data_IF_347937886059
#
_entry.id   IF_347937886059
#
_cell.length_a   1.000
_cell.length_b   1.000
_cell.length_c   1.000
_cell.angle_alpha   90.00
_cell.angle_beta   90.00
_cell.angle_gamma   90.00
#
_symmetry.space_group_name_H-M   'P 1'
#
loop_
_entity.id
_entity.type
_entity.pdbx_description
1 polymer ?
#
# COMPACT_ATOMS: atom_id res chain seq x y z
N UNK A 1 -48.11 31.55 -2.80
CA UNK A 1 -47.42 30.43 -2.95
C UNK A 1 -45.82 30.53 -3.54
N UNK A 2 -45.45 30.27 -2.47
CA UNK A 2 -43.81 30.41 -2.69
C UNK A 2 -43.58 29.00 -2.27
N UNK A 3 -43.05 28.32 -3.28
CA UNK A 3 -42.26 26.57 -2.84
C UNK A 3 -40.49 26.75 -2.80
N UNK A 4 -40.54 26.62 -1.21
CA UNK A 4 -39.09 26.62 -0.56
C UNK A 4 -39.17 25.23 -1.02
N UNK A 5 -37.82 24.61 -1.97
CA UNK A 5 -37.09 23.56 -1.96
C UNK A 5 -36.01 23.51 -1.21
N UNK A 6 -36.65 22.76 0.03
CA UNK A 6 -35.03 22.57 0.93
C UNK A 6 -34.11 21.43 0.07
N UNK A 7 -33.48 21.99 0.13
CA UNK A 7 -32.38 20.59 -1.25
C UNK A 7 -31.58 20.43 0.26
N UNK A 8 -31.99 18.69 0.70
CA UNK A 8 -30.66 17.95 2.02
C UNK A 8 -30.07 17.69 0.84
N UNK A 9 -28.69 18.43 1.39
CA UNK A 9 -27.24 17.85 1.10
C UNK A 9 -27.68 16.26 1.87
N UNK A 10 -27.12 15.51 1.38
CA UNK A 10 -26.56 13.69 1.14
C UNK A 10 -25.34 13.89 2.03
N UNK A 11 -25.50 13.90 3.30
CA UNK A 11 -23.72 13.97 4.02
C UNK A 11 -23.82 12.42 3.66
N UNK A 12 -23.03 11.82 2.27
CA UNK A 12 -22.35 10.87 2.17
C UNK A 12 -21.03 10.49 3.01
N UNK A 13 -21.26 10.74 4.39
CA UNK A 13 -20.25 9.96 5.30
C UNK A 13 -19.76 8.69 5.16
N UNK A 14 -18.86 8.51 4.03
CA UNK A 14 -18.63 7.02 4.23
C UNK A 14 -17.26 6.81 5.11
N UNK A 15 -18.17 5.99 5.80
CA UNK A 15 -17.30 5.44 6.96
C UNK A 15 -15.98 5.66 6.70
N UNK A 16 -14.97 6.62 6.82
CA UNK A 16 -13.39 6.19 6.99
C UNK A 16 -13.30 5.23 7.78
N UNK A 17 -12.90 3.84 7.51
CA UNK A 17 -12.20 2.90 8.28
C UNK A 17 -11.36 3.76 9.07
N UNK A 18 -11.54 3.09 10.23
CA UNK A 18 -9.99 4.02 11.08
C UNK A 18 -9.34 2.81 10.89
N UNK A 19 -8.50 2.52 9.60
CA UNK A 19 -7.88 2.11 9.24
C UNK A 19 -6.45 2.57 10.14
N UNK A 20 -6.34 2.10 10.99
CA UNK A 20 -4.78 2.18 12.51
C UNK A 20 -4.04 2.38 11.29
N UNK A 21 -3.75 4.18 10.91
CA UNK A 21 -2.71 4.68 10.41
C UNK A 21 -1.13 3.90 10.33
N UNK A 22 -1.34 3.07 9.02
CA UNK A 22 0.28 2.48 9.40
C UNK A 22 1.11 3.79 8.89
N UNK A 23 2.25 3.63 9.70
CA UNK A 23 3.19 3.95 9.75
C UNK A 23 3.96 4.68 8.13
N UNK A 24 3.89 5.82 7.88
CA UNK A 24 4.60 6.30 6.09
C UNK A 24 5.73 5.18 5.78
N UNK A 25 6.63 5.18 7.09
CA UNK A 25 7.76 4.10 6.46
C UNK A 25 7.45 2.61 6.97
N UNK A 26 6.57 1.86 7.58
CA UNK A 26 5.90 1.13 7.33
C UNK A 26 5.83 0.80 5.87
N UNK A 27 4.55 1.30 5.65
CA UNK A 27 4.15 1.61 4.42
C UNK A 27 5.00 1.07 3.20
N UNK A 28 5.82 2.43 3.34
CA UNK A 28 6.98 2.02 2.03
C UNK A 28 7.58 1.43 2.13
N UNK A 29 8.22 0.44 3.64
CA UNK A 29 8.51 -0.44 3.22
C UNK A 29 8.33 -1.85 3.16
N UNK A 30 6.77 -1.96 2.87
CA UNK A 30 5.63 -3.10 2.41
C UNK A 30 5.62 -3.06 1.04
N UNK A 31 5.41 -1.41 1.06
CA UNK A 31 5.22 -1.51 -0.94
C UNK A 31 6.50 -2.06 -1.59
N UNK A 32 7.76 -1.92 -1.04
CA UNK A 32 8.92 -2.04 -1.62
C UNK A 32 9.27 -3.94 -1.57
N UNK A 33 8.97 -4.21 -0.29
CA UNK A 33 9.20 -5.49 -0.31
C UNK A 33 8.02 -6.38 -1.52
N UNK A 34 6.83 -6.01 -1.57
CA UNK A 34 5.87 -7.13 -1.81
C UNK A 34 5.52 -6.90 -3.51
N UNK A 35 6.37 -5.31 -4.18
CA UNK A 35 6.33 -5.20 -5.00
C UNK A 35 7.44 -5.95 -5.94
N UNK A 36 8.91 -5.71 -4.95
CA UNK A 36 10.11 -6.47 -5.46
C UNK A 36 9.76 -8.16 -5.75
N UNK A 37 8.89 -8.93 -4.37
CA UNK A 37 8.74 -10.09 -4.49
C UNK A 37 7.69 -10.37 -5.65
N UNK A 38 6.84 -9.50 -6.06
CA UNK A 38 5.92 -9.83 -6.96
C UNK A 38 6.72 -9.93 -8.67
N UNK A 39 7.34 -9.33 -8.40
CA UNK A 39 8.91 -8.84 -10.21
C UNK A 39 9.33 -9.98 -9.84
N UNK A 40 9.98 -10.40 -8.55
CA UNK A 40 10.74 -12.01 -8.92
C UNK A 40 10.07 -12.65 -9.11
N UNK A 41 8.90 -13.04 -8.84
CA UNK A 41 7.84 -14.33 -8.42
C UNK A 41 7.62 -14.20 -9.98
N UNK A 42 7.13 -13.27 -10.78
CA UNK A 42 6.97 -13.28 -12.10
C UNK A 42 5.07 -13.35 -12.36
N UNK A 43 4.27 -13.31 -11.14
CA UNK A 43 2.80 -12.89 -11.18
C UNK A 43 1.70 -13.69 -12.20
N UNK A 44 2.37 -14.39 -12.80
CA UNK A 44 1.44 -15.45 -13.46
C UNK A 44 1.02 -16.58 -12.48
N UNK A 45 1.60 -17.25 -11.40
CA UNK A 45 1.01 -17.96 -10.16
C UNK A 45 -0.10 -17.57 -9.51
N UNK A 46 -0.91 -17.93 -8.94
CA UNK A 46 -1.73 -17.72 -7.63
C UNK A 46 -1.00 -16.88 -6.69
N UNK A 47 -0.14 -17.28 -6.34
CA UNK A 47 1.23 -16.87 -5.07
C UNK A 47 1.23 -15.41 -6.05
N UNK A 48 1.89 -15.51 -7.21
CA UNK A 48 2.35 -13.99 -7.67
C UNK A 48 0.70 -12.98 -7.77
N UNK A 49 -0.55 -13.35 -8.13
CA UNK A 49 -1.69 -12.58 -8.09
C UNK A 49 -1.55 -11.99 -6.53
N UNK A 50 -1.22 -12.93 -5.40
CA UNK A 50 -1.58 -12.31 -4.02
C UNK A 50 -0.44 -11.34 -3.91
N UNK A 51 1.22 -11.46 -3.92
CA UNK A 51 1.84 -10.10 -4.24
C UNK A 51 1.85 -9.26 -4.95
N UNK A 52 1.42 -9.49 -6.17
CA UNK A 52 0.67 -7.85 -6.75
C UNK A 52 -0.20 -7.72 -6.13
N UNK A 53 -1.36 -7.85 -5.92
CA UNK A 53 -1.93 -7.22 -4.86
C UNK A 53 -2.11 -6.55 -3.81
N UNK A 54 -1.27 -6.98 -3.02
CA UNK A 54 -0.21 -6.85 -2.16
C UNK A 54 0.21 -5.16 -1.90
N UNK A 55 1.47 -5.15 -3.57
CA UNK A 55 2.05 -4.84 -4.11
C UNK A 55 0.79 -3.36 -4.19
N UNK A 56 -0.31 -3.49 -4.78
CA UNK A 56 -1.04 -2.33 -5.02
C UNK A 56 -1.77 -1.74 -3.46
N UNK A 57 -1.73 -2.60 -2.81
CA UNK A 57 -2.63 -1.75 -1.80
C UNK A 57 -1.56 -1.65 -0.85
N UNK A 58 -0.22 -2.04 -0.59
CA UNK A 58 0.76 -1.06 0.30
C UNK A 58 1.49 0.22 -0.88
N UNK A 59 1.23 0.26 -1.85
CA UNK A 59 1.85 1.67 -2.68
C UNK A 59 0.95 2.55 -2.63
N UNK A 60 -0.87 2.16 -2.21
CA UNK A 60 -1.66 3.19 -1.85
C UNK A 60 -1.91 3.41 -0.74
N UNK A 61 -1.61 2.26 0.61
CA UNK A 61 -1.06 3.06 1.44
C UNK A 61 0.08 3.89 2.00
N UNK A 62 0.98 3.43 1.34
CA UNK A 62 1.96 4.47 1.16
C UNK A 62 1.72 5.97 0.86
N UNK A 63 1.27 5.92 -0.44
CA UNK A 63 0.69 7.49 -0.73
C UNK A 63 -0.22 8.10 0.04
N UNK A 64 -1.51 7.55 0.79
CA UNK A 64 -2.15 7.80 1.74
C UNK A 64 -1.81 8.41 3.24
N UNK A 65 -0.45 7.67 3.56
CA UNK A 65 0.44 8.53 4.96
C UNK A 65 1.14 9.21 4.46
N UNK A 66 1.98 9.24 3.35
CA UNK A 66 2.86 10.37 2.96
C UNK A 66 1.73 11.29 2.75
N UNK A 67 0.28 11.96 2.19
CA UNK A 67 -0.58 12.77 2.28
C UNK A 67 -0.94 13.07 3.84
N UNK A 68 -1.32 12.43 4.84
CA UNK A 68 -1.71 12.64 5.75
C UNK A 68 -0.65 12.85 6.68
N UNK A 69 1.07 13.06 6.61
CA UNK A 69 1.92 13.67 7.08
C UNK A 69 2.19 14.63 6.03
N UNK A 70 2.15 15.47 5.00
CA UNK A 70 1.75 16.52 4.73
C UNK A 70 3.45 16.12 3.98
N UNK A 71 3.45 14.92 3.70
CA UNK A 71 4.55 15.04 2.64
C UNK A 71 4.44 14.96 1.11
N UNK A 72 5.46 15.74 0.65
CA UNK A 72 5.67 15.60 -1.23
C UNK A 72 5.42 14.47 -1.73
N UNK A 73 4.47 14.51 -2.58
CA UNK A 73 3.98 13.11 -3.26
C UNK A 73 5.26 12.67 -4.07
N UNK A 74 5.78 13.77 -4.77
CA UNK A 74 7.22 13.23 -6.10
C UNK A 74 7.94 12.23 -4.59
N UNK A 75 8.31 13.06 -3.52
CA UNK A 75 9.14 12.56 -2.93
C UNK A 75 8.66 11.32 -2.22
N UNK A 76 7.44 11.10 -2.09
CA UNK A 76 6.76 9.74 -1.72
C UNK A 76 7.13 8.61 -2.77
N UNK A 77 6.93 8.85 -3.94
CA UNK A 77 6.59 7.90 -5.11
C UNK A 77 8.46 7.30 -5.21
N UNK A 78 9.41 8.52 -4.99
CA UNK A 78 10.61 8.40 -4.83
C UNK A 78 11.20 7.17 -3.77
N UNK A 79 10.35 7.31 -2.68
CA UNK A 79 10.57 6.73 -1.59
C UNK A 79 10.37 5.25 -1.32
N UNK A 80 9.36 5.10 -2.39
CA UNK A 80 8.91 3.67 -2.97
C UNK A 80 9.50 3.22 -4.20
N UNK A 81 10.12 3.55 -4.86
CA UNK A 81 11.21 3.19 -5.71
C UNK A 81 12.22 2.92 -5.08
N UNK A 82 12.94 3.67 -4.18
CA UNK A 82 14.07 2.55 -3.60
C UNK A 82 13.77 2.06 -2.81
N UNK A 83 13.25 1.58 -1.93
CA UNK A 83 12.40 0.85 -1.15
C UNK A 83 11.75 -0.38 -2.01
N UNK A 84 11.93 -0.41 -3.18
CA UNK A 84 11.82 -1.66 -4.26
C UNK A 84 13.03 -1.98 -4.57
N UNK A 85 13.99 -1.42 -4.75
CA UNK A 85 15.31 -1.68 -5.76
C UNK A 85 15.91 -2.44 -4.22
N UNK A 86 15.87 -1.78 -3.16
CA UNK A 86 16.77 -1.81 -2.35
C UNK A 86 16.03 -3.67 -1.85
N UNK A 87 15.09 -3.88 -1.71
CA UNK A 87 13.56 -4.97 -1.69
C UNK A 87 14.38 -5.98 -2.56
N UNK A 88 14.43 -5.64 -3.89
CA UNK A 88 15.16 -6.51 -5.11
C UNK A 88 16.40 -7.35 -4.59
N UNK A 89 17.76 -6.54 -3.91
CA UNK A 89 18.54 -6.78 -3.78
C UNK A 89 19.02 -7.66 -2.62
N UNK A 90 18.05 -7.70 -1.50
CA UNK A 90 17.77 -8.78 -0.15
C UNK A 90 16.62 -9.63 -0.61
N UNK A 91 16.11 -9.63 -1.10
CA UNK A 91 15.02 -11.14 -1.62
C UNK A 91 15.95 -11.63 -2.38
N UNK A 92 16.44 -10.84 -3.60
CA UNK A 92 17.40 -11.93 -4.71
C UNK A 92 18.47 -12.83 -3.60
N UNK A 93 19.24 -12.14 -2.38
CA UNK A 93 20.37 -12.86 -2.03
C UNK A 93 19.80 -13.55 -0.60
N UNK A 94 18.61 -14.02 -0.58
CA UNK A 94 17.96 -14.95 0.01
C UNK A 94 18.12 -14.47 1.29
N UNK A 95 17.86 -13.30 1.98
CA UNK A 95 17.92 -12.58 2.95
C UNK A 95 16.53 -13.01 3.98
N UNK A 96 16.78 -13.70 5.13
CA UNK A 96 15.68 -14.05 5.94
C UNK A 96 14.97 -12.82 6.56
N UNK A 97 15.25 -11.64 6.96
CA UNK A 97 15.01 -10.94 7.56
C UNK A 97 13.81 -10.60 6.49
N UNK A 98 14.10 -10.19 5.19
CA UNK A 98 13.37 -8.97 4.07
C UNK A 98 11.89 -10.20 4.15
N UNK A 99 12.38 -11.82 4.07
CA UNK A 99 11.56 -12.49 3.42
C UNK A 99 10.68 -12.62 5.08
N UNK A 100 10.86 -12.40 6.32
CA UNK A 100 10.02 -12.54 7.29
C UNK A 100 9.28 -11.36 7.44
N UNK A 101 10.08 -9.81 7.08
CA UNK A 101 9.20 -8.70 6.57
C UNK A 101 8.15 -9.15 6.03
N UNK A 102 8.33 -9.12 4.81
CA UNK A 102 7.84 -9.52 3.48
C UNK A 102 6.42 -10.47 4.09
N UNK A 103 6.61 -11.61 4.64
CA UNK A 103 5.07 -12.70 5.02
C UNK A 103 4.69 -11.65 6.19
N UNK A 104 5.00 -10.84 7.07
CA UNK A 104 3.90 -9.97 7.86
C UNK A 104 3.04 -8.84 6.92
N UNK A 105 4.22 -8.37 5.87
CA UNK A 105 2.96 -7.20 4.79
C UNK A 105 1.95 -8.01 4.64
N UNK A 106 2.54 -8.97 4.06
CA UNK A 106 1.10 -9.93 3.07
C UNK A 106 0.08 -10.20 4.15
N UNK A 107 0.29 -10.58 5.61
CA UNK A 107 -0.77 -11.23 6.44
C UNK A 107 -1.42 -10.19 7.04
N UNK A 108 -0.80 -8.28 6.71
CA UNK A 108 -1.62 -7.23 6.72
C UNK A 108 -2.21 -6.80 5.77
N UNK A 109 -1.96 -7.27 4.55
CA UNK A 109 -2.53 -7.02 3.08
C UNK A 109 -4.15 -7.58 3.07
N UNK A 110 -5.44 -6.65 3.52
CA UNK A 110 -6.80 -7.25 2.89
C UNK A 110 -6.59 -8.25 1.89
N UNK A 111 -7.74 -8.88 1.47
CA UNK A 111 -7.74 -10.15 0.58
C UNK A 111 -8.73 -9.05 -0.60
N UNK A 112 -8.03 -8.75 -2.03
CA UNK A 112 -8.88 -8.25 -2.35
C UNK A 112 -9.66 -9.41 -3.89
N UNK A 113 -9.76 -10.27 -4.15
CA UNK A 113 -10.52 -10.94 -4.70
C UNK A 113 -9.79 -11.97 -5.63
#
# INVERSE_FOLDING_TARGET
MFIAVVTTALAVLGQAQTTRLVSYDEAVRCAGLTQAASELEGGESRYGRTLYDAALYWSLAAMQAATASGRDPVAAENDQTRARLDSVKRLSAGEAEARAVLTRCRQKTPRLG
#
